data_IF_622212711261
#
_entry.id   IF_622212711261
#
_cell.length_a   1.000
_cell.length_b   1.000
_cell.length_c   1.000
_cell.angle_alpha   90.00
_cell.angle_beta   90.00
_cell.angle_gamma   90.00
#
_symmetry.space_group_name_H-M   'P 1'
#
loop_
_entity.id
_entity.type
_entity.pdbx_description
1 polymer ?
#
# COMPACT_ATOMS: atom_id res chain seq x y z
N UNK A 1 29.06 -19.10 9.28
CA UNK A 1 28.51 -18.23 9.08
C UNK A 1 27.11 -18.39 9.63
N UNK A 2 26.72 -17.51 10.83
CA UNK A 2 24.99 -17.51 10.70
C UNK A 2 24.33 -17.12 9.79
N UNK A 3 22.84 -17.79 9.62
CA UNK A 3 22.02 -17.65 8.21
C UNK A 3 21.29 -15.91 8.24
N UNK A 4 21.43 -15.78 9.35
CA UNK A 4 21.40 -14.28 9.14
C UNK A 4 22.37 -13.02 8.60
N UNK A 5 23.13 -13.73 9.06
CA UNK A 5 24.34 -12.82 7.82
C UNK A 5 24.79 -13.04 6.15
N UNK A 6 24.34 -14.23 5.73
CA UNK A 6 23.98 -14.65 4.50
C UNK A 6 23.18 -13.15 3.95
N UNK A 7 21.95 -13.01 4.52
CA UNK A 7 20.50 -12.37 3.96
C UNK A 7 21.46 -10.74 3.89
N UNK A 8 22.04 -10.14 5.22
CA UNK A 8 22.72 -8.88 5.69
C UNK A 8 23.95 -9.15 4.55
N UNK A 9 24.39 -9.99 4.01
CA UNK A 9 25.74 -9.94 3.06
C UNK A 9 25.19 -9.71 1.73
N UNK A 10 24.19 -9.93 1.42
CA UNK A 10 23.18 -9.74 0.33
C UNK A 10 22.70 -7.98 0.28
N UNK A 11 21.54 -7.75 1.06
CA UNK A 11 20.61 -6.63 1.97
C UNK A 11 21.93 -5.52 1.61
N UNK A 12 23.02 -5.43 2.31
CA UNK A 12 24.19 -4.28 1.84
C UNK A 12 24.70 -3.71 0.81
N UNK A 13 25.00 -4.89 0.06
CA UNK A 13 25.58 -4.17 -1.21
C UNK A 13 24.21 -3.48 -2.20
N UNK A 14 22.88 -4.53 -2.19
CA UNK A 14 21.75 -3.82 -2.49
C UNK A 14 21.36 -2.60 -2.15
N UNK A 15 21.62 -2.21 -0.67
CA UNK A 15 21.18 -1.30 -0.50
C UNK A 15 22.47 0.41 -0.73
N UNK A 16 23.53 -0.08 -0.65
CA UNK A 16 24.79 0.56 -1.04
C UNK A 16 24.59 0.96 -2.86
N UNK A 17 24.39 -0.35 -3.32
CA UNK A 17 24.08 0.28 -4.82
C UNK A 17 23.28 1.05 -5.44
N UNK A 18 22.07 0.76 -4.75
CA UNK A 18 20.37 1.55 -5.32
C UNK A 18 20.03 2.73 -4.18
N UNK A 19 20.96 2.61 -3.19
CA UNK A 19 20.39 3.88 -2.18
C UNK A 19 21.17 5.08 -2.48
N UNK A 20 20.63 6.55 -2.56
CA UNK A 20 21.46 7.63 -2.47
C UNK A 20 22.20 8.02 -0.97
N UNK A 21 21.92 7.13 -0.60
CA UNK A 21 22.91 7.91 0.90
C UNK A 21 24.22 6.82 1.22
N UNK A 22 24.61 7.69 1.62
CA UNK A 22 26.78 7.20 1.55
C UNK A 22 27.22 6.98 2.67
N UNK A 23 25.97 6.93 3.97
CA UNK A 23 26.89 6.63 5.13
C UNK A 23 26.91 5.30 5.76
N UNK A 24 27.68 4.48 5.36
CA UNK A 24 28.36 2.91 5.38
C UNK A 24 27.76 2.98 6.70
N UNK A 25 27.81 3.54 7.85
CA UNK A 25 27.78 3.05 9.23
C UNK A 25 25.87 2.75 9.40
N UNK A 26 25.34 4.01 9.23
CA UNK A 26 24.32 3.33 8.80
C UNK A 26 23.15 3.06 8.12
N UNK A 27 24.24 2.65 6.79
CA UNK A 27 23.61 1.37 5.73
C UNK A 27 23.92 -0.27 6.33
N UNK A 28 25.07 -0.44 6.85
CA UNK A 28 24.70 -1.88 7.77
C UNK A 28 24.27 -1.95 8.41
N UNK A 29 23.98 -1.03 10.17
CA UNK A 29 23.04 -1.05 11.07
C UNK A 29 21.61 -1.18 10.44
N UNK A 30 20.87 -0.10 9.09
CA UNK A 30 19.58 -0.70 8.44
C UNK A 30 19.50 -2.46 8.00
N UNK A 31 20.93 -2.38 7.11
CA UNK A 31 20.89 -4.08 6.42
C UNK A 31 20.63 -4.96 7.70
N UNK A 32 21.45 -4.78 8.94
CA UNK A 32 21.13 -5.77 9.82
C UNK A 32 19.49 -5.52 10.67
N UNK A 33 18.97 -4.69 10.69
CA UNK A 33 17.70 -3.77 11.22
C UNK A 33 17.08 -5.18 10.28
N UNK A 34 16.95 -5.00 8.88
CA UNK A 34 15.67 -6.08 7.86
C UNK A 34 16.43 -7.18 7.75
N UNK A 35 17.43 -7.08 8.59
CA UNK A 35 17.60 -8.70 8.09
C UNK A 35 16.83 -9.39 9.39
N UNK A 36 17.48 -8.64 10.50
CA UNK A 36 16.63 -9.69 11.87
C UNK A 36 15.08 -9.16 11.87
N UNK A 37 14.42 -8.26 11.36
CA UNK A 37 13.19 -8.11 11.22
C UNK A 37 12.62 -9.59 10.38
N UNK A 38 13.17 -9.73 8.83
CA UNK A 38 13.10 -10.70 8.22
C UNK A 38 12.78 -11.82 8.63
N UNK A 39 14.07 -11.96 9.70
CA UNK A 39 14.33 -13.58 10.26
C UNK A 39 13.18 -13.80 11.34
N UNK A 40 13.55 -12.44 12.36
CA UNK A 40 12.07 -12.78 13.53
C UNK A 40 10.90 -12.33 13.33
N UNK A 41 10.47 -11.96 12.06
CA UNK A 41 9.24 -11.81 11.88
C UNK A 41 8.33 -10.89 12.77
N UNK A 42 9.21 -9.79 13.75
CA UNK A 42 8.71 -9.25 14.61
C UNK A 42 9.66 -7.20 14.59
N UNK A 43 8.68 -6.18 14.94
CA UNK A 43 9.41 -5.16 14.82
C UNK A 43 9.37 -4.57 16.58
N UNK A 44 9.79 -5.64 16.94
CA UNK A 44 10.27 -5.65 18.44
C UNK A 44 11.61 -5.46 18.37
N UNK A 45 12.47 -4.16 19.23
CA UNK A 45 14.03 -4.62 19.26
C UNK A 45 14.59 -5.55 20.18
N UNK A 46 14.09 -5.81 21.23
CA UNK A 46 14.26 -7.18 21.49
C UNK A 46 14.58 -8.75 20.85
N UNK A 47 13.84 -9.04 20.20
CA UNK A 47 13.66 -9.75 18.96
C UNK A 47 14.50 -9.70 17.80
N UNK A 48 15.58 -8.84 17.94
CA UNK A 48 16.44 -8.94 16.72
C UNK A 48 17.84 -9.21 17.24
N UNK A 49 17.85 -9.11 18.66
CA UNK A 49 18.79 -9.81 19.07
C UNK A 49 19.65 -11.02 18.33
N UNK A 50 19.25 -11.79 18.76
CA UNK A 50 19.42 -13.07 18.41
C UNK A 50 20.00 -13.44 16.88
N UNK A 51 19.84 -12.30 16.22
CA UNK A 51 19.87 -12.55 14.32
C UNK A 51 20.90 -11.28 14.12
N UNK A 52 21.76 -10.53 15.10
CA UNK A 52 22.62 -9.86 14.74
C UNK A 52 24.00 -9.53 15.68
N UNK A 53 24.86 -10.04 14.73
CA UNK A 53 26.37 -10.41 15.20
C UNK A 53 26.94 -8.96 16.07
N UNK A 54 26.94 -9.43 17.69
CA UNK A 54 27.75 -8.20 18.05
C UNK A 54 28.81 -8.82 19.62
N UNK A 55 29.19 -7.73 19.74
CA UNK A 55 30.68 -7.78 20.63
C UNK A 55 30.01 -7.63 22.38
N UNK A 56 28.66 -7.29 22.55
CA UNK A 56 27.64 -6.18 23.76
C UNK A 56 27.41 -7.80 24.27
N UNK A 57 27.45 -7.66 25.74
CA UNK A 57 27.34 -8.85 26.65
C UNK A 57 25.66 -8.46 27.39
N UNK A 58 25.45 -6.97 27.11
CA UNK A 58 24.26 -6.34 28.09
C UNK A 58 22.94 -5.98 26.56
N UNK A 59 21.73 -6.77 27.03
CA UNK A 59 20.84 -6.58 25.95
C UNK A 59 20.57 -5.04 25.90
N UNK A 60 20.75 -4.03 26.55
CA UNK A 60 20.61 -2.46 26.97
C UNK A 60 21.90 -2.34 25.79
N UNK A 61 23.00 -2.65 25.44
CA UNK A 61 23.53 -2.19 24.65
C UNK A 61 23.32 -2.27 23.08
N UNK A 62 22.63 -3.61 22.89
CA UNK A 62 21.71 -3.52 21.26
C UNK A 62 20.40 -2.94 21.13
N UNK A 63 19.76 -2.45 21.82
CA UNK A 63 18.76 -1.45 22.31
C UNK A 63 19.20 -0.60 21.78
N UNK A 64 20.08 0.12 22.37
CA UNK A 64 21.15 1.69 22.37
C UNK A 64 21.00 1.86 21.47
N UNK A 65 21.83 0.87 20.00
CA UNK A 65 22.20 1.14 18.70
C UNK A 65 20.91 1.24 18.07
N UNK A 66 19.97 0.70 18.37
CA UNK A 66 18.76 0.74 17.29
C UNK A 66 17.92 2.08 17.72
N UNK A 67 18.02 2.41 19.17
CA UNK A 67 17.66 3.73 19.65
C UNK A 67 18.62 4.90 18.58
N UNK A 68 19.81 4.66 18.74
CA UNK A 68 20.39 5.99 18.31
C UNK A 68 20.07 6.04 16.66
N UNK A 69 19.60 4.98 15.55
CA UNK A 69 19.42 5.51 14.68
C UNK A 69 17.72 6.07 14.59
N UNK A 70 16.98 5.21 15.22
CA UNK A 70 15.57 6.18 14.89
C UNK A 70 15.87 7.51 15.58
N UNK A 71 16.33 7.79 16.46
CA UNK A 71 16.33 9.51 16.76
C UNK A 71 17.21 10.08 16.26
N UNK A 72 18.61 9.45 14.98
CA UNK A 72 19.00 10.22 14.23
C UNK A 72 18.63 10.91 13.16
N UNK A 73 18.95 12.79 13.70
CA UNK A 73 17.92 13.30 12.29
C UNK A 73 18.99 13.29 11.02
N UNK A 74 19.60 12.73 10.62
CA UNK A 74 20.64 12.59 9.80
C UNK A 74 19.89 10.88 8.96
N UNK A 75 19.20 10.77 9.50
CA UNK A 75 18.88 8.91 8.44
C UNK A 75 17.71 9.54 7.75
N UNK A 76 18.27 10.08 6.03
CA UNK A 76 17.01 10.62 5.56
C UNK A 76 17.01 9.47 4.60
N UNK A 77 15.04 9.02 5.67
CA UNK A 77 13.95 8.16 4.78
C UNK A 77 13.91 8.16 3.62
N UNK A 78 13.88 9.05 2.74
CA UNK A 78 13.48 9.25 1.13
C UNK A 78 14.72 8.78 0.52
N UNK A 79 15.76 9.13 0.99
CA UNK A 79 16.75 9.23 0.38
C UNK A 79 17.29 7.54 0.44
N UNK A 80 16.99 6.56 1.31
CA UNK A 80 16.99 5.07 1.57
C UNK A 80 16.21 4.50 0.92
N UNK A 81 14.53 4.66 0.92
CA UNK A 81 13.92 3.95 0.37
C UNK A 81 13.28 4.26 -1.25
N UNK A 82 13.48 5.59 -1.24
CA UNK A 82 12.91 5.78 -2.77
C UNK A 82 13.95 5.40 -4.10
N UNK A 83 14.71 5.49 -3.82
CA UNK A 83 15.63 4.56 -5.09
C UNK A 83 15.21 3.12 -5.28
N UNK A 84 15.18 2.50 -4.33
CA UNK A 84 14.90 1.06 -4.19
C UNK A 84 13.74 0.80 -4.84
N UNK A 85 12.45 1.36 -4.49
CA UNK A 85 10.70 1.27 -5.05
C UNK A 85 10.76 1.59 -6.68
N UNK A 86 11.67 3.10 -6.83
CA UNK A 86 11.83 3.14 -8.26
C UNK A 86 12.29 2.25 -8.83
N UNK A 87 13.07 1.32 -8.58
CA UNK A 87 13.89 0.17 -8.89
C UNK A 87 12.96 -0.73 -9.33
N UNK A 88 12.14 -0.71 -8.55
CA UNK A 88 11.06 -2.05 -8.35
C UNK A 88 10.00 -1.56 -9.25
N UNK A 89 10.09 -0.64 -10.02
CA UNK A 89 8.77 -0.32 -10.38
C UNK A 89 9.10 0.20 -12.00
N UNK A 90 10.28 -0.14 -12.20
CA UNK A 90 10.79 0.07 -13.90
C UNK A 90 10.21 -0.91 -14.78
N UNK A 91 9.47 -1.84 -14.85
CA UNK A 91 8.40 -2.64 -16.10
C UNK A 91 7.28 -1.66 -16.24
N UNK A 92 6.93 -0.76 -14.94
CA UNK A 92 5.48 -0.40 -14.96
C UNK A 92 5.50 0.85 -15.95
N UNK A 93 6.15 1.58 -16.34
CA UNK A 93 5.89 2.71 -17.23
C UNK A 93 4.75 2.39 -18.15
N UNK A 94 4.15 1.18 -19.18
CA UNK A 94 3.19 1.31 -20.04
C UNK A 94 2.00 0.52 -19.64
N UNK A 95 2.13 0.56 -17.85
CA UNK A 95 1.25 0.36 -17.31
C UNK A 95 0.57 1.19 -15.95
N UNK A 96 -1.24 1.13 -16.50
CA UNK A 96 -1.57 1.68 -15.12
C UNK A 96 -1.07 1.51 -13.75
N UNK A 97 -0.50 2.69 -13.22
CA UNK A 97 0.02 2.51 -11.75
C UNK A 97 -1.22 3.08 -11.02
N UNK A 98 -1.77 2.33 -10.09
CA UNK A 98 -2.61 2.59 -8.71
C UNK A 98 -2.13 2.69 -7.98
N UNK A 99 -2.25 3.76 -7.09
CA UNK A 99 -2.18 4.38 -5.70
C UNK A 99 -3.03 4.79 -4.80
N UNK A 100 -2.80 3.90 -4.15
CA UNK A 100 -4.19 3.59 -2.84
C UNK A 100 -3.35 4.89 -1.67
N UNK A 101 -4.30 5.71 -1.66
CA UNK A 101 -4.28 6.95 -0.43
C UNK A 101 -5.11 6.52 1.27
N UNK A 102 -4.57 6.56 2.13
CA UNK A 102 -5.06 5.84 3.24
C UNK A 102 -4.50 6.07 4.80
N UNK A 103 -5.17 5.92 5.70
CA UNK A 103 -4.78 6.25 6.75
C UNK A 103 -4.59 4.97 7.46
N UNK A 104 -3.44 4.78 8.95
CA UNK A 104 -3.97 3.84 9.74
C UNK A 104 -3.56 4.61 11.05
N UNK A 105 -4.61 4.13 12.19
CA UNK A 105 -3.74 4.67 13.69
C UNK A 105 -3.14 3.50 14.45
N UNK A 106 -1.90 4.32 14.93
CA UNK A 106 -1.04 3.40 15.92
C UNK A 106 -1.54 3.95 17.49
N UNK A 107 -1.93 3.02 18.31
CA UNK A 107 -2.08 2.85 20.09
C UNK A 107 -3.14 4.49 20.02
N UNK A 108 -3.96 4.76 18.62
CA UNK A 108 -4.83 5.85 19.32
C UNK A 108 -4.25 7.07 19.52
N UNK A 109 -2.97 6.91 18.90
CA UNK A 109 -2.01 8.87 19.29
C UNK A 109 -1.36 8.72 18.12
N UNK A 110 -1.02 7.93 17.08
CA UNK A 110 0.03 8.28 15.81
C UNK A 110 -1.30 7.95 14.84
N UNK A 111 -1.08 8.65 13.89
CA UNK A 111 -2.09 8.97 12.60
C UNK A 111 -0.83 8.45 11.55
N UNK A 112 -0.53 6.79 10.68
CA UNK A 112 0.01 6.73 9.66
C UNK A 112 -0.32 7.28 8.15
N UNK A 113 -0.15 8.08 7.36
CA UNK A 113 -0.42 7.99 6.22
C UNK A 113 0.55 7.69 5.56
N UNK A 114 -0.50 6.73 4.49
CA UNK A 114 0.07 5.57 3.58
C UNK A 114 -0.09 6.18 1.73
N UNK A 115 0.93 6.44 0.97
CA UNK A 115 0.81 5.82 -0.18
C UNK A 115 1.06 5.15 -0.51
N UNK A 116 0.87 4.46 -1.29
CA UNK A 116 1.27 2.89 -1.32
C UNK A 116 1.00 2.41 -3.21
N UNK A 117 1.55 1.63 -4.08
CA UNK A 117 1.40 1.36 -4.99
C UNK A 117 0.61 -0.28 -5.04
N UNK A 118 -0.58 -0.44 -5.81
CA UNK A 118 -1.32 -1.25 -5.81
C UNK A 118 -0.46 -2.59 -6.13
N UNK A 119 -0.27 -3.55 -6.55
CA UNK A 119 0.86 -4.62 -6.95
C UNK A 119 0.03 -5.87 -6.44
N UNK A 120 -0.10 -6.81 -7.47
CA UNK A 120 -0.69 -8.60 -7.48
C UNK A 120 -0.77 -8.76 -5.97
N UNK A 121 -2.04 -7.93 -5.75
CA UNK A 121 -3.02 -8.24 -4.91
C UNK A 121 -2.72 -8.14 -3.38
N UNK A 122 -1.58 -6.85 -3.19
CA UNK A 122 -1.21 -6.51 -2.42
C UNK A 122 -0.75 -4.72 -2.62
N UNK A 123 -0.69 -4.18 -1.66
CA UNK A 123 0.37 -2.81 -1.41
C UNK A 123 1.49 -2.84 -1.02
N UNK A 124 2.33 -2.24 -2.04
CA UNK A 124 3.56 -1.91 -1.75
C UNK A 124 3.99 -0.23 -1.22
N UNK A 125 4.66 0.15 0.07
CA UNK A 125 4.38 1.36 0.29
C UNK A 125 5.51 2.03 -0.78
N UNK A 126 5.12 3.89 -0.91
CA UNK A 126 5.39 4.36 -2.00
C UNK A 126 6.07 5.55 -1.34
N UNK A 127 5.08 5.92 -0.40
CA UNK A 127 5.46 7.44 0.62
C UNK A 127 4.54 7.32 1.94
N UNK A 128 5.17 8.02 3.01
CA UNK A 128 4.63 7.51 4.36
C UNK A 128 4.90 8.58 5.05
N UNK A 129 3.58 9.08 6.22
CA UNK A 129 4.25 10.41 7.30
C UNK A 129 3.66 10.04 8.50
N UNK A 130 4.36 10.18 9.31
CA UNK A 130 3.54 9.60 10.83
C UNK A 130 3.55 11.22 11.74
N UNK A 131 2.14 10.90 12.02
CA UNK A 131 1.59 12.22 12.72
C UNK A 131 1.14 12.02 14.10
N UNK A 132 1.61 12.80 14.99
CA UNK A 132 0.98 12.68 16.74
C UNK A 132 -0.58 13.58 16.22
N UNK A 133 -1.43 13.09 16.21
CA UNK A 133 -2.74 12.76 15.80
C UNK A 133 -3.88 11.90 16.59
N UNK A 134 -4.85 12.55 16.96
CA UNK A 134 -5.90 11.16 17.65
C UNK A 134 -7.09 10.63 16.58
N UNK A 135 -6.96 11.01 15.95
CA UNK A 135 -7.76 11.03 14.91
C UNK A 135 -7.40 10.03 13.18
N UNK A 136 -7.59 9.21 12.20
CA UNK A 136 -7.38 8.88 11.45
C UNK A 136 -8.06 9.54 10.22
N UNK A 137 -9.08 10.63 10.29
CA UNK A 137 -9.32 11.74 9.24
C UNK A 137 -8.47 13.02 9.42
N UNK A 138 -7.34 13.19 8.54
CA UNK A 138 -6.72 14.15 8.27
C UNK A 138 -7.03 14.95 7.50
N UNK A 139 -6.46 16.97 7.92
CA UNK A 139 -6.61 17.74 6.57
C UNK A 139 -6.00 17.49 5.12
N UNK A 140 -6.63 17.59 4.46
CA UNK A 140 -4.92 18.25 3.03
C UNK A 140 -4.12 18.47 3.08
N UNK A 141 -3.94 19.90 3.59
CA UNK A 141 -2.41 20.07 3.98
C UNK A 141 -1.12 18.90 4.56
N UNK A 142 -1.75 17.87 5.41
CA UNK A 142 -0.97 16.70 6.44
C UNK A 142 -0.68 16.35 4.98
N UNK A 143 -1.46 15.74 4.03
CA UNK A 143 -0.87 14.53 3.19
C UNK A 143 -0.54 15.07 1.62
N UNK A 144 -0.44 16.24 1.27
CA UNK A 144 -0.20 17.45 0.02
C UNK A 144 0.95 17.40 -0.24
N UNK A 145 1.82 17.32 1.12
CA UNK A 145 3.62 16.65 0.66
C UNK A 145 4.04 15.56 0.35
N UNK A 146 3.38 14.68 0.44
CA UNK A 146 3.48 13.47 0.06
C UNK A 146 2.74 13.52 -1.90
N UNK A 147 1.51 13.39 -1.59
CA UNK A 147 1.00 13.66 -3.51
C UNK A 147 2.04 14.64 -4.10
N UNK A 148 2.44 15.49 -3.99
CA UNK A 148 3.50 16.57 -4.45
C UNK A 148 4.68 15.69 -4.64
N UNK A 149 5.49 15.21 -4.22
CA UNK A 149 6.55 14.07 -3.71
C UNK A 149 6.54 13.66 -4.82
N UNK A 150 5.28 12.37 -4.27
CA UNK A 150 4.89 11.01 -5.82
C UNK A 150 4.32 11.54 -6.90
N UNK A 151 3.96 12.63 -7.14
CA UNK A 151 3.70 13.34 -9.08
C UNK A 151 5.16 13.28 -9.39
N UNK A 152 6.39 14.11 -8.90
CA UNK A 152 7.65 14.37 -8.84
C UNK A 152 8.38 13.21 -9.37
N UNK A 153 8.05 12.16 -8.34
CA UNK A 153 8.80 10.61 -8.25
C UNK A 153 8.45 10.13 -9.52
N UNK A 154 7.39 9.64 -9.74
CA UNK A 154 6.48 9.51 -10.86
C UNK A 154 5.76 9.89 -12.21
N UNK A 155 6.53 11.04 -12.78
CA UNK A 155 6.53 12.00 -13.65
C UNK A 155 7.08 11.15 -15.20
N UNK A 156 7.09 9.78 -15.14
CA UNK A 156 7.58 9.14 -16.33
C UNK A 156 6.52 8.23 -15.91
N UNK A 157 5.58 8.27 -15.48
CA UNK A 157 3.85 7.21 -15.26
C UNK A 157 2.85 7.95 -15.49
N UNK A 158 3.10 8.58 -16.45
CA UNK A 158 1.96 9.42 -16.79
C UNK A 158 0.32 8.84 -16.51
N UNK A 159 0.21 7.71 -16.91
CA UNK A 159 -1.01 6.77 -16.48
C UNK A 159 -1.25 6.08 -14.98
N UNK A 160 -1.36 7.42 -13.97
CA UNK A 160 -1.58 7.08 -12.84
C UNK A 160 -3.03 7.52 -12.07
N UNK A 161 -3.07 6.45 -11.33
CA UNK A 161 -4.76 6.64 -11.08
C UNK A 161 -4.63 6.39 -9.57
N UNK A 162 -5.06 8.02 -8.50
CA UNK A 162 -5.47 7.96 -6.90
C UNK A 162 -6.87 7.26 -6.49
N UNK A 163 -6.59 5.88 -5.53
CA UNK A 163 -7.28 5.28 -5.23
C UNK A 163 -7.56 5.89 -3.37
N UNK A 164 -8.68 6.30 -3.30
CA UNK A 164 -9.24 6.88 -2.09
C UNK A 164 -9.96 7.06 -1.14
N UNK A 165 -10.44 7.06 -0.23
CA UNK A 165 -11.54 6.16 0.58
C UNK A 165 -12.23 7.98 0.90
N UNK A 166 -13.54 7.42 1.55
CA UNK A 166 -14.46 9.19 2.03
C UNK A 166 -13.95 10.19 2.49
N UNK A 167 -13.46 9.60 3.69
CA UNK A 167 -12.31 10.08 4.09
C UNK A 167 -11.76 11.42 3.73
N UNK A 168 -11.29 10.87 2.30
CA UNK A 168 -10.14 11.94 1.91
C UNK A 168 -10.89 12.98 0.54
N UNK A 169 -11.77 12.50 0.18
CA UNK A 169 -12.57 13.34 -0.50
C UNK A 169 -13.61 14.63 -0.63
N UNK A 170 -12.31 15.29 -1.04
CA UNK A 170 -12.79 16.94 -0.77
C UNK A 170 -12.13 18.01 -1.52
N UNK A 171 -12.99 19.18 -1.86
CA UNK A 171 -12.67 20.36 -2.46
C UNK A 171 -10.88 20.33 -2.95
N UNK A 172 -9.87 20.87 -2.02
CA UNK A 172 -8.93 20.80 -2.46
C UNK A 172 -8.04 19.66 -3.08
N UNK A 173 -8.50 18.05 -2.26
CA UNK A 173 -7.40 17.34 -2.88
C UNK A 173 -8.27 17.14 -4.66
N UNK A 174 -9.80 17.33 -4.68
CA UNK A 174 -10.07 17.36 -5.90
C UNK A 174 -9.46 18.26 -7.01
N UNK A 175 -9.34 19.94 -6.70
CA UNK A 175 -8.92 20.92 -7.28
C UNK A 175 -7.29 19.89 -7.62
N UNK A 176 -6.49 19.81 -6.69
CA UNK A 176 -5.04 19.27 -6.87
C UNK A 176 -4.79 17.99 -7.81
N UNK A 177 -5.69 17.31 -7.79
CA UNK A 177 -5.87 16.20 -8.81
C UNK A 177 -6.32 16.72 -10.24
N UNK A 178 -7.43 17.85 -10.90
CA UNK A 178 -7.20 17.94 -11.92
C UNK A 178 -6.11 18.93 -12.17
N UNK A 179 -5.27 20.03 -11.29
CA UNK A 179 -4.11 20.63 -11.64
C UNK A 179 -3.10 19.85 -11.95
N UNK A 180 -2.85 18.37 -11.51
CA UNK A 180 -1.94 17.55 -11.49
C UNK A 180 -2.26 16.66 -12.83
N UNK A 181 -3.33 16.98 -13.83
CA UNK A 181 -3.43 15.09 -14.59
C UNK A 181 -3.39 13.97 -14.41
N UNK A 182 -3.18 13.27 -12.98
CA UNK A 182 -3.66 11.90 -12.49
C UNK A 182 -5.00 11.80 -12.57
N UNK A 183 -5.61 10.77 -13.02
CA UNK A 183 -6.72 9.56 -12.82
C UNK A 183 -7.10 9.95 -11.26
N UNK A 184 -8.21 9.72 -11.19
CA UNK A 184 -8.59 9.03 -9.53
C UNK A 184 -9.91 8.30 -10.24
N UNK A 185 -10.09 7.22 -8.78
CA UNK A 185 -11.56 6.38 -8.65
C UNK A 185 -11.56 6.90 -7.23
N UNK A 186 -11.92 8.33 -6.11
CA UNK A 186 -12.77 7.96 -5.13
C UNK A 186 -14.16 7.70 -4.74
N UNK A 187 -14.33 7.32 -3.40
CA UNK A 187 -15.64 6.86 -2.51
C UNK A 187 -15.85 8.23 -2.11
N UNK A 188 -17.03 8.73 -2.11
CA UNK A 188 -17.96 9.62 -1.36
C UNK A 188 -18.51 9.47 -0.29
N UNK A 189 -19.11 10.48 0.19
CA UNK A 189 -20.05 9.84 1.65
C UNK A 189 -21.33 10.21 1.22
N UNK A 190 -22.19 9.59 1.97
CA UNK A 190 -23.96 9.60 1.08
C UNK A 190 -24.18 10.79 1.21
N UNK A 191 -23.56 11.56 1.93
CA UNK A 191 -24.59 12.72 2.67
C UNK A 191 -24.42 14.38 1.36
N UNK A 192 -23.20 13.82 0.73
CA UNK A 192 -22.84 14.80 -0.56
C UNK A 192 -24.16 14.87 -1.04
N UNK A 193 -24.33 16.13 -1.78
CA UNK A 193 -24.89 17.16 -2.46
C UNK A 193 -25.12 16.94 -4.11
N UNK A 194 -25.20 16.31 -4.89
CA UNK A 194 -24.89 15.92 -6.09
C UNK A 194 -25.62 17.36 -7.32
N UNK A 195 -25.47 17.79 -8.18
CA UNK A 195 -26.19 18.57 -9.22
C UNK A 195 -25.80 17.64 -10.49
N UNK A 196 -27.37 17.82 -10.97
CA UNK A 196 -27.39 16.75 -12.61
C UNK A 196 -28.56 15.99 -12.33
N UNK A 197 -28.52 15.23 -11.58
CA UNK A 197 -29.09 13.77 -11.65
C UNK A 197 -30.54 14.13 -11.40
N UNK A 198 -30.92 15.52 -10.48
CA UNK A 198 -32.48 15.86 -10.88
C UNK A 198 -32.33 17.41 -10.93
N UNK A 199 -33.39 18.36 -11.40
CA UNK A 199 -33.73 19.21 -11.23
C UNK A 199 -33.16 20.07 -9.98
N UNK A 200 -32.95 19.52 -8.47
CA UNK A 200 -32.59 20.36 -7.59
C UNK A 200 -31.42 19.85 -7.10
N UNK A 201 -30.35 20.20 -6.25
CA UNK A 201 -29.42 19.05 -5.83
C UNK A 201 -30.14 18.34 -4.99
N UNK A 202 -29.61 16.89 -4.90
CA UNK A 202 -29.87 15.65 -3.97
C UNK A 202 -28.74 15.11 -3.44
N UNK A 203 -28.98 14.13 -2.23
CA UNK A 203 -27.77 14.11 -1.41
C UNK A 203 -27.49 12.20 -2.33
N UNK A 204 -26.50 12.07 -2.47
CA UNK A 204 -26.08 10.90 -2.99
C UNK A 204 -26.97 9.16 -2.43
N UNK A 205 -27.39 9.72 -1.05
CA UNK A 205 -28.43 8.40 -0.56
C UNK A 205 -29.97 8.54 -0.69
N UNK A 206 -30.44 9.42 -1.54
CA UNK A 206 -31.58 9.29 -2.07
C UNK A 206 -31.69 8.34 -3.53
N UNK A 207 -30.05 8.33 -3.75
CA UNK A 207 -30.22 7.97 -5.68
C UNK A 207 -29.62 6.20 -5.63
N UNK A 208 -29.89 5.82 -4.38
CA UNK A 208 -29.37 4.16 -4.16
C UNK A 208 -29.95 3.11 -5.02
N UNK A 209 -28.92 2.58 -5.83
CA UNK A 209 -29.94 1.31 -6.73
C UNK A 209 -30.17 0.46 -5.62
N UNK A 210 -31.31 -0.13 -6.22
CA UNK A 210 -31.53 -1.62 -5.63
C UNK A 210 -30.57 -2.59 -5.44
N UNK A 211 -30.41 -3.16 -4.62
CA UNK A 211 -29.56 -4.59 -4.17
C UNK A 211 -28.88 -5.43 -5.31
N UNK A 212 -28.12 -5.14 -6.13
CA UNK A 212 -27.42 -5.98 -7.44
C UNK A 212 -27.69 -4.76 -8.20
N UNK A 213 -27.96 -3.56 -8.14
CA UNK A 213 -27.93 -3.10 -9.41
C UNK A 213 -26.85 -1.90 -9.63
N UNK A 214 -26.69 -1.27 -10.51
CA UNK A 214 -25.57 -0.01 -10.18
C UNK A 214 -26.23 1.06 -11.13
N UNK A 215 -26.05 2.30 -11.04
CA UNK A 215 -26.50 3.34 -11.45
C UNK A 215 -24.74 4.19 -12.09
N UNK A 216 -24.61 4.14 -13.20
CA UNK A 216 -23.38 5.17 -13.77
C UNK A 216 -23.99 7.19 -14.36
N UNK A 217 -23.43 7.74 -13.89
CA UNK A 217 -23.97 9.07 -13.49
C UNK A 217 -22.60 10.06 -14.55
N UNK A 218 -22.77 10.53 -15.88
CA UNK A 218 -21.94 11.42 -16.43
C UNK A 218 -22.47 12.80 -15.91
N UNK A 219 -21.20 13.47 -15.96
CA UNK A 219 -20.89 14.90 -15.48
C UNK A 219 -22.02 15.42 -14.30
N UNK A 220 -21.76 14.77 -13.26
CA UNK A 220 -22.00 15.39 -11.99
C UNK A 220 -20.92 16.13 -11.17
N UNK A 221 -21.79 17.42 -10.30
CA UNK A 221 -21.73 18.11 -9.54
C UNK A 221 -21.32 17.90 -8.39
N UNK A 222 -20.80 18.27 -7.69
CA UNK A 222 -20.28 17.57 -6.27
C UNK A 222 -21.01 19.06 -5.11
N UNK A 223 -21.01 18.57 -3.61
CA UNK A 223 -21.22 19.51 -3.04
C UNK A 223 -21.94 20.59 -3.37
N UNK A 224 -22.55 21.81 -2.45
CA UNK A 224 -23.33 22.54 -2.33
C UNK A 224 -23.07 23.59 -3.99
N UNK A 225 -22.02 23.93 -4.17
CA UNK A 225 -21.32 24.71 -5.41
C UNK A 225 -21.41 24.03 -6.56
N UNK A 226 -21.44 22.73 -6.60
CA UNK A 226 -21.37 22.39 -8.21
C UNK A 226 -20.71 22.22 -8.74
N UNK A 227 -19.31 23.00 -8.25
CA UNK A 227 -18.61 23.48 -9.24
C UNK A 227 -17.23 22.22 -9.43
N UNK A 228 -17.42 21.61 -8.66
CA UNK A 228 -16.32 19.89 -9.24
C UNK A 228 -17.38 19.10 -9.76
N UNK A 229 -16.23 18.89 -11.10
CA UNK A 229 -17.63 18.07 -12.32
C UNK A 229 -17.12 16.88 -12.66
N UNK A 230 -17.48 15.34 -12.45
CA UNK A 230 -17.11 14.55 -12.58
C UNK A 230 -17.68 13.02 -12.88
N UNK A 231 -17.86 12.12 -12.55
CA UNK A 231 -18.78 11.07 -13.59
C UNK A 231 -18.54 10.27 -11.95
N UNK A 232 -19.84 9.48 -12.40
CA UNK A 232 -20.41 8.95 -10.40
C UNK A 232 -20.93 7.65 -10.86
N UNK A 233 -20.25 6.85 -9.85
CA UNK A 233 -20.81 5.63 -10.08
C UNK A 233 -21.48 4.84 -8.87
N UNK A 234 -22.87 4.55 -8.79
CA UNK A 234 -23.95 4.31 -7.66
C UNK A 234 -23.87 2.88 -8.07
N UNK A 235 -23.57 1.83 -6.81
CA UNK A 235 -23.88 0.72 -6.68
C UNK A 235 -24.50 -0.08 -5.28
N UNK A 236 -25.10 -0.95 -5.24
CA UNK A 236 -25.59 -1.61 -4.23
C UNK A 236 -24.88 -3.67 -4.41
N UNK A 237 -23.62 -3.61 -4.03
CA UNK A 237 -22.40 -4.86 -4.49
C UNK A 237 -23.57 -6.05 -3.48
N UNK A 238 -23.76 -6.90 -4.10
CA UNK A 238 -24.71 -8.21 -3.56
C UNK A 238 -23.25 -8.52 -2.65
N UNK A 239 -23.34 -8.83 -1.27
CA UNK A 239 -22.65 -9.39 0.24
C UNK A 239 -21.95 -8.72 0.60
N UNK A 240 -21.53 -7.09 0.17
CA UNK A 240 -21.50 -5.87 0.81
C UNK A 240 -22.57 -5.34 2.23
N UNK A 241 -21.97 -5.27 2.85
CA UNK A 241 -22.79 -4.31 4.14
C UNK A 241 -23.40 -2.97 3.50
N UNK A 242 -22.66 -1.85 2.49
CA UNK A 242 -22.52 -0.97 1.66
C UNK A 242 -22.42 -0.53 0.88
N UNK A 243 -23.30 0.60 0.32
CA UNK A 243 -23.54 0.77 -0.93
C UNK A 243 -22.14 1.39 -1.33
N UNK A 244 -21.72 1.82 -2.46
CA UNK A 244 -20.40 2.37 -2.95
C UNK A 244 -21.10 3.38 -3.89
N UNK A 245 -20.52 4.58 -3.38
CA UNK A 245 -20.65 6.31 -4.50
C UNK A 245 -19.54 5.96 -4.73
N UNK A 246 -18.81 6.28 -5.97
CA UNK A 246 -17.30 6.47 -6.45
C UNK A 246 -17.52 7.16 -7.68
N UNK A 247 -16.40 8.60 -7.38
CA UNK A 247 -16.64 9.13 -8.38
C UNK A 247 -14.93 9.11 -9.25
N UNK A 248 -15.20 9.79 -10.45
CA UNK A 248 -14.19 9.14 -11.19
C UNK A 248 -13.73 10.20 -12.27
N UNK A 249 -12.46 11.08 -13.05
CA UNK A 249 -12.94 11.48 -14.47
C UNK A 249 -13.19 10.75 -15.78
N UNK A 250 -12.92 9.77 -15.17
CA UNK A 250 -12.92 8.73 -17.06
C UNK A 250 -14.41 8.56 -16.74
N UNK A 251 -14.95 7.88 -17.96
CA UNK A 251 -15.94 7.14 -18.15
C UNK A 251 -16.78 6.08 -17.31
N UNK A 252 -17.60 6.39 -17.11
CA UNK A 252 -18.21 5.76 -15.83
C UNK A 252 -18.55 4.81 -16.62
N UNK A 253 -18.33 3.39 -15.54
CA UNK A 253 -18.49 1.69 -15.86
C UNK A 253 -18.19 1.16 -14.93
N UNK A 254 -18.62 0.07 -14.94
CA UNK A 254 -18.49 -1.62 -13.68
C UNK A 254 -16.92 -1.11 -13.55
N UNK A 255 -15.89 -1.18 -14.43
CA UNK A 255 -14.49 -0.91 -14.28
C UNK A 255 -13.93 0.20 -12.95
N UNK A 256 -15.12 1.04 -13.10
CA UNK A 256 -14.46 2.29 -11.95
C UNK A 256 -14.92 1.68 -10.09
N UNK A 257 -16.13 0.30 -10.19
CA UNK A 257 -15.73 -0.18 -9.29
C UNK A 257 -14.79 -1.46 -8.93
N UNK A 258 -14.50 -1.87 -9.82
CA UNK A 258 -13.06 -2.68 -10.07
C UNK A 258 -11.83 -2.07 -9.46
N UNK A 259 -11.60 -0.92 -9.90
CA UNK A 259 -10.72 0.05 -9.77
C UNK A 259 -10.74 0.28 -8.52
N UNK A 260 -11.80 0.66 -7.99
CA UNK A 260 -12.02 1.70 -6.35
C UNK A 260 -11.68 -0.07 -5.25
N UNK A 261 -12.38 -0.96 -5.93
CA UNK A 261 -11.60 -2.23 -4.93
C UNK A 261 -10.30 -2.24 -4.86
N UNK A 262 -9.86 -2.51 -5.94
CA UNK A 262 -8.13 -2.27 -5.65
C UNK A 262 -7.53 -1.49 -4.19
N UNK A 263 -8.43 -0.02 -3.78
CA UNK A 263 -8.08 0.23 -2.45
C UNK A 263 -8.04 -0.72 -1.71
N UNK A 264 -9.20 -1.78 -1.21
CA UNK A 264 -8.79 -2.64 -0.04
C UNK A 264 -7.17 -3.56 -0.29
N UNK A 265 -6.42 -3.11 -1.36
CA UNK A 265 -4.74 -3.87 -0.94
C UNK A 265 -3.88 -3.26 -0.11
N UNK A 266 -4.65 -1.87 0.25
CA UNK A 266 -3.59 -1.33 1.11
C UNK A 266 -4.34 -1.44 2.58
N UNK A 267 -5.10 -1.76 3.00
CA UNK A 267 -5.63 -3.12 4.02
C UNK A 267 -5.15 -4.26 4.55
N UNK A 268 -4.75 -4.83 3.55
CA UNK A 268 -3.76 -5.95 3.84
C UNK A 268 -2.45 -5.56 3.61
N UNK A 269 -1.91 -4.82 3.90
CA UNK A 269 -0.88 -4.15 3.80
C UNK A 269 -0.56 -3.52 5.01
N UNK A 270 -1.64 -3.01 5.91
CA UNK A 270 -1.89 -2.40 7.24
C UNK A 270 -1.38 -3.78 7.89
N UNK A 271 -2.46 -4.90 7.85
CA UNK A 271 -2.46 -6.04 8.64
C UNK A 271 -1.17 -7.14 8.40
N UNK A 272 -0.89 -6.79 7.39
CA UNK A 272 1.11 -7.26 7.15
C UNK A 272 2.33 -6.64 7.97
N UNK A 273 1.58 -5.54 8.09
CA UNK A 273 2.58 -4.36 8.96
C UNK A 273 2.10 -4.39 10.30
N UNK A 274 0.86 -4.93 10.79
CA UNK A 274 0.95 -4.31 12.09
C UNK A 274 0.71 -5.76 12.95
N UNK A 275 0.03 -6.63 12.47
CA UNK A 275 -0.53 -8.11 12.58
C UNK A 275 -0.47 -9.19 12.46
N UNK A 276 0.36 -9.31 10.51
CA UNK A 276 0.28 -10.25 10.09
C UNK A 276 1.43 -11.14 9.47
N UNK A 277 2.61 -10.02 9.58
CA UNK A 277 4.02 -10.23 9.12
C UNK A 277 5.14 -9.44 10.32
N UNK A 278 4.80 -8.20 10.96
CA UNK A 278 6.03 -7.30 11.28
C UNK A 278 5.72 -7.19 12.78
N UNK A 279 4.60 -6.98 13.06
CA UNK A 279 4.20 -6.65 14.34
C UNK A 279 4.25 -5.34 14.73
N UNK A 280 3.71 -4.08 14.42
CA UNK A 280 4.13 -2.89 14.40
C UNK A 280 4.75 -2.03 15.81
N UNK A 281 2.93 -2.62 16.32
CA UNK A 281 2.42 -2.32 17.41
C UNK A 281 3.34 -1.94 18.90
N UNK A 282 3.65 -4.09 18.35
CA UNK A 282 4.94 -4.32 19.56
C UNK A 282 6.33 -3.81 19.77
N UNK A 283 6.40 -2.81 18.93
CA UNK A 283 8.19 -1.44 18.72
C UNK A 283 7.50 -1.09 20.40
N UNK A 284 6.67 -0.40 20.88
CA UNK A 284 6.79 0.58 22.49
C UNK A 284 7.21 1.92 21.83
N UNK A 285 7.88 2.19 20.52
CA UNK A 285 8.09 3.55 19.89
C UNK A 285 7.29 4.72 20.58
N UNK A 286 7.48 5.34 21.11
CA UNK A 286 6.87 7.12 21.08
C UNK A 286 7.22 8.11 20.45
N UNK A 287 7.57 8.38 18.97
CA UNK A 287 7.61 9.62 18.46
C UNK A 287 7.53 9.20 17.35
N UNK A 288 6.36 9.94 16.64
CA UNK A 288 6.46 9.83 15.42
C UNK A 288 7.66 9.98 13.89
N UNK A 289 8.27 10.77 14.69
CA UNK A 289 10.00 10.50 13.75
C UNK A 289 10.49 8.94 13.70
N UNK A 290 10.32 9.00 14.78
CA UNK A 290 11.40 7.62 15.58
C UNK A 290 10.94 6.10 14.65
N UNK A 291 9.41 6.25 14.52
CA UNK A 291 7.91 5.45 14.17
C UNK A 291 8.55 5.59 12.22
N UNK A 292 8.31 6.70 11.90
CA UNK A 292 8.79 6.87 10.52
C UNK A 292 9.93 6.30 9.66
N UNK A 293 11.28 6.48 10.73
CA UNK A 293 12.30 5.30 10.56
C UNK A 293 12.27 3.97 10.97
N UNK A 294 11.33 3.72 11.72
CA UNK A 294 11.13 2.29 11.97
C UNK A 294 10.43 1.31 10.82
N UNK A 295 9.42 2.81 10.49
CA UNK A 295 8.45 2.04 9.37
C UNK A 295 9.28 2.07 8.02
N UNK A 296 10.37 2.71 7.76
CA UNK A 296 11.71 2.23 6.80
C UNK A 296 11.81 1.21 6.60
N UNK A 297 11.96 0.13 7.79
CA UNK A 297 13.36 -0.93 8.01
C UNK A 297 11.78 -2.08 7.12
N UNK A 298 10.53 -1.72 7.94
CA UNK A 298 9.49 -2.75 7.86
C UNK A 298 9.15 -2.55 5.93
N UNK A 299 9.44 -1.14 5.54
CA UNK A 299 8.95 -0.43 4.06
C UNK A 299 10.14 -1.82 2.95
N UNK A 300 11.67 -1.61 3.25
CA UNK A 300 12.50 -2.39 2.94
C UNK A 300 12.24 -3.80 2.77
N UNK A 301 11.58 -4.14 3.84
CA UNK A 301 11.29 -6.02 4.05
C UNK A 301 10.20 -6.22 3.26
N UNK A 302 9.33 -5.36 3.45
CA UNK A 302 7.78 -6.19 2.69
C UNK A 302 8.22 -5.53 1.26
N UNK A 303 9.01 -4.76 0.82
CA UNK A 303 9.63 -5.04 -0.80
C UNK A 303 10.41 -5.60 -1.16
N UNK A 304 11.36 -6.08 -0.03
CA UNK A 304 12.35 -7.08 -0.59
C UNK A 304 11.75 -8.30 -0.70
N UNK A 305 10.73 -8.57 0.90
CA UNK A 305 9.73 -9.80 0.63
C UNK A 305 9.09 -10.32 -0.59
N UNK A 306 8.77 -9.30 -0.92
CA UNK A 306 7.61 -9.04 -2.31
C UNK A 306 8.08 -9.54 -3.40
N UNK A 307 9.70 -9.03 -3.68
CA UNK A 307 10.54 -9.12 -5.25
C UNK A 307 11.05 -10.22 -4.76
N UNK A 308 11.57 -10.99 -3.68
CA UNK A 308 11.89 -12.55 -3.51
C UNK A 308 10.75 -13.10 -3.83
N UNK A 309 9.25 -13.03 -3.57
CA UNK A 309 7.93 -14.02 -3.58
C UNK A 309 7.80 -13.66 -5.31
N UNK A 310 7.91 -13.16 -5.72
CA UNK A 310 7.86 -13.25 -7.36
C UNK A 310 9.06 -13.33 -7.68
N UNK A 311 10.21 -13.31 -7.21
CA UNK A 311 11.04 -14.45 -8.26
C UNK A 311 11.09 -15.60 -7.88
N UNK A 312 10.83 -16.06 -7.04
CA UNK A 312 10.05 -17.60 -6.02
C UNK A 312 9.16 -18.15 -7.47
N UNK A 313 8.69 -17.47 -7.78
CA UNK A 313 6.72 -17.51 -9.18
C UNK A 313 7.75 -17.63 -10.02
N UNK A 314 8.60 -16.46 -10.70
CA UNK A 314 9.40 -16.55 -12.03
C UNK A 314 10.19 -17.72 -12.12
N UNK A 315 10.61 -18.21 -11.35
CA UNK A 315 11.99 -19.41 -11.36
C UNK A 315 11.22 -20.40 -10.98
N UNK A 316 9.44 -20.86 -10.92
CA UNK A 316 8.47 -21.93 -10.47
C UNK A 316 9.15 -22.98 -9.47
N UNK A 317 9.68 -22.31 -8.47
CA UNK A 317 9.66 -22.41 -7.46
C UNK A 317 9.25 -22.27 -6.10
N UNK A 318 7.69 -22.31 -6.73
CA UNK A 318 6.66 -21.93 -5.58
C UNK A 318 5.97 -23.12 -4.51
N UNK A 319 6.30 -24.16 -5.07
CA UNK A 319 5.76 -25.53 -4.17
C UNK A 319 6.64 -25.52 -3.25
N UNK A 320 8.09 -25.60 -3.41
CA UNK A 320 8.89 -25.19 -2.14
C UNK A 320 8.83 -24.59 -1.17
N UNK A 321 7.71 -24.11 -0.96
CA UNK A 321 7.31 -22.98 -0.15
C UNK A 321 5.88 -22.89 0.61
N UNK A 322 5.21 -23.42 -0.35
CA UNK A 322 3.29 -23.34 -0.33
C UNK A 322 3.42 -24.50 -0.98
N UNK A 323 2.56 -25.26 0.34
CA UNK A 323 1.95 -27.03 0.14
C UNK A 323 0.90 -26.24 -0.33
N UNK A 324 0.54 -25.37 -0.22
CA UNK A 324 -1.06 -25.63 -1.10
C UNK A 324 -1.17 -23.71 -2.33
N UNK A 325 0.04 -24.26 -3.15
CA UNK A 325 0.05 -23.16 -4.30
C UNK A 325 -1.33 -23.31 -5.25
N UNK A 326 -2.34 -23.43 -4.65
CA UNK A 326 -3.92 -23.39 -5.80
C UNK A 326 -4.09 -22.24 -4.40
N UNK A 327 -3.60 -22.46 -2.81
CA UNK A 327 -4.60 -21.25 -2.34
C UNK A 327 -4.45 -19.47 -2.03
N UNK A 328 -3.69 -19.24 -3.32
CA UNK A 328 -3.41 -17.80 -3.00
C UNK A 328 -2.72 -16.88 -2.06
N UNK A 329 -1.40 -17.76 -1.56
CA UNK A 329 -0.39 -16.78 -0.90
C UNK A 329 -0.26 -15.53 -1.16
N UNK A 330 -0.08 -14.37 -0.94
CA UNK A 330 0.37 -13.08 -1.28
C UNK A 330 1.91 -13.43 -1.34
N UNK A 331 2.78 -13.40 -2.53
CA UNK A 331 3.92 -13.12 -2.47
C UNK A 331 4.61 -12.60 -1.05
N UNK A 332 4.36 -11.78 -1.20
CA UNK A 332 5.29 -10.97 0.40
C UNK A 332 5.31 -12.78 1.31
N UNK A 333 4.58 -13.09 1.68
CA UNK A 333 4.11 -14.70 2.23
C UNK A 333 5.22 -15.33 1.71
N UNK A 334 5.08 -15.50 0.41
CA UNK A 334 6.27 -16.44 -0.41
C UNK A 334 7.72 -16.15 -0.17
N UNK A 335 7.60 -14.91 -0.50
CA UNK A 335 8.96 -14.54 -0.41
C UNK A 335 9.63 -14.47 0.79
N UNK A 336 8.75 -13.93 2.18
CA UNK A 336 9.21 -14.34 3.86
C UNK A 336 9.55 -15.50 3.89
N UNK A 337 9.04 -16.86 3.07
CA UNK A 337 9.36 -18.42 3.65
C UNK A 337 10.45 -18.94 2.86
N UNK A 338 10.27 -18.16 1.71
CA UNK A 338 11.33 -18.72 0.49
C UNK A 338 12.93 -17.88 1.45
N UNK A 339 12.75 -16.84 2.31
CA UNK A 339 14.12 -15.89 2.80
C UNK A 339 14.26 -16.81 4.27
N UNK A 340 13.02 -17.52 4.99
CA UNK A 340 13.26 -18.06 6.11
C UNK A 340 13.88 -19.75 5.32
N UNK A 341 13.86 -20.25 4.33
CA UNK A 341 14.54 -21.39 4.03
C UNK A 341 15.60 -21.26 3.86
N UNK A 342 16.59 -19.91 3.37
CA UNK A 342 17.81 -19.73 3.25
C UNK A 342 18.29 -19.55 4.40
N UNK A 343 17.93 -18.76 5.53
CA UNK A 343 18.31 -18.90 6.94
C UNK A 343 18.46 -20.21 7.22
N UNK A 344 17.61 -21.00 6.76
CA UNK A 344 17.37 -22.31 8.09
C UNK A 344 17.56 -23.54 7.33
N UNK A 345 17.24 -23.64 5.91
CA UNK A 345 17.94 -24.71 5.06
C UNK A 345 18.61 -24.65 4.06
N UNK A 346 19.62 -23.74 3.89
CA UNK A 346 20.32 -23.49 3.30
C UNK A 346 20.38 -23.11 1.55
N UNK A 347 19.14 -22.57 1.57
CA UNK A 347 18.77 -22.45 0.24
C UNK A 347 19.17 -21.06 -0.48
N UNK A 348 19.55 -20.89 -1.64
CA UNK A 348 20.15 -19.61 -2.83
C UNK A 348 19.26 -18.64 -2.79
N UNK A 349 19.76 -17.54 -2.43
CA UNK A 349 18.83 -16.37 -2.45
C UNK A 349 18.94 -15.85 -3.54
N UNK A 350 17.24 -15.57 -4.51
CA UNK A 350 17.09 -15.44 -5.58
C UNK A 350 17.93 -14.20 -6.01
N UNK A 351 17.80 -13.60 -6.76
CA UNK A 351 18.20 -12.16 -7.62
C UNK A 351 16.83 -11.31 -7.59
N UNK A 352 16.43 -10.05 -6.82
CA UNK A 352 15.26 -9.85 -6.94
C UNK A 352 14.96 -9.04 -8.12
N UNK A 353 13.50 -10.11 -8.48
CA UNK A 353 13.12 -8.70 -9.92
C UNK A 353 12.19 -7.85 -9.30
N UNK A 354 11.79 -7.01 -10.58
CA UNK A 354 10.54 -5.53 -10.66
C UNK A 354 9.85 -6.15 -10.17
N UNK A 355 9.10 -5.26 -9.43
CA UNK A 355 7.50 -5.23 -8.98
C UNK A 355 6.02 -6.05 -10.60
N UNK A 356 5.84 -6.81 -10.78
CA UNK A 356 5.18 -7.31 -11.67
C UNK A 356 4.28 -6.17 -11.67
N UNK A 357 3.55 -5.98 -13.04
CA UNK A 357 2.79 -4.63 -13.17
C UNK A 357 1.24 -5.02 -13.76
N UNK A 358 1.38 -6.58 -13.70
CA UNK A 358 -0.03 -7.27 -13.32
C UNK A 358 -0.34 -8.50 -12.35
N UNK A 359 -1.15 -8.94 -11.85
CA UNK A 359 -1.86 -9.59 -11.37
C UNK A 359 -1.57 -11.10 -11.92
N UNK A 360 -0.47 -12.04 -11.68
CA UNK A 360 -1.48 -13.20 -12.17
C UNK A 360 -2.49 -13.86 -12.06
N UNK A 361 -3.19 -14.78 -12.70
CA UNK A 361 -4.48 -15.06 -12.87
C UNK A 361 -4.63 -15.78 -11.00
N UNK A 362 -6.01 -14.70 -10.99
CA UNK A 362 -6.68 -14.72 -9.56
C UNK A 362 -6.62 -16.56 -9.18
N UNK A 363 -5.90 -16.98 -7.51
CA UNK A 363 -5.77 -17.94 -7.19
C UNK A 363 -6.92 -18.00 -6.27
N UNK A 364 -7.88 -19.08 -6.34
CA UNK A 364 -9.22 -19.24 -5.24
C UNK A 364 -9.30 -20.21 -4.03
N UNK A 365 -9.08 -20.09 -2.90
CA UNK A 365 -9.01 -21.16 -1.89
C UNK A 365 -10.05 -22.20 -2.10
N UNK A 366 -11.08 -21.72 -2.52
CA UNK A 366 -12.34 -23.20 -3.08
C UNK A 366 -12.86 -22.79 -4.28
N UNK A 367 -13.50 -23.59 -4.81
CA UNK A 367 -14.83 -22.95 -5.92
C UNK A 367 -15.77 -21.91 -5.25
N UNK A 368 -16.45 -22.52 -4.12
CA UNK A 368 -17.20 -21.37 -3.37
C UNK A 368 -16.76 -20.18 -3.33
N UNK A 369 -15.12 -19.62 -3.34
CA UNK A 369 -14.67 -18.72 -2.63
C UNK A 369 -14.31 -17.70 -4.03
N UNK A 370 -14.23 -18.96 -5.63
CA UNK A 370 -14.38 -18.51 -7.03
C UNK A 370 -15.73 -17.91 -7.23
N UNK A 371 -16.69 -18.75 -6.80
CA UNK A 371 -18.33 -18.67 -7.34
C UNK A 371 -18.84 -16.64 -6.59
N UNK A 372 -18.17 -16.63 -5.11
CA UNK A 372 -18.38 -15.54 -4.14
C UNK A 372 -17.47 -14.37 -4.92
N UNK A 373 -16.70 -14.56 -5.71
CA UNK A 373 -16.03 -13.60 -5.99
C UNK A 373 -16.51 -13.26 -7.70
N UNK A 374 -17.25 -13.77 -8.35
CA UNK A 374 -17.87 -13.92 -9.57
C UNK A 374 -19.27 -12.88 -9.21
N UNK A 375 -19.69 -13.85 -8.24
CA UNK A 375 -21.14 -13.05 -7.76
C UNK A 375 -21.15 -11.79 -7.01
N UNK A 376 -19.80 -11.30 -6.54
CA UNK A 376 -19.50 -9.69 -6.18
C UNK A 376 -19.60 -9.01 -7.69
N UNK A 377 -19.41 -8.99 -8.57
CA UNK A 377 -19.05 -8.20 -9.58
C UNK A 377 -20.33 -8.57 -10.50
N UNK A 378 -21.59 -9.30 -10.51
CA UNK A 378 -22.34 -9.24 -11.16
C UNK A 378 -23.30 -8.51 -10.81
N UNK A 379 -24.12 -7.81 -11.76
CA UNK A 379 -25.45 -6.78 -11.71
C UNK A 379 -26.02 -7.27 -12.58
N UNK A 380 -27.40 -7.09 -12.20
CA UNK A 380 -28.62 -7.66 -12.36
C UNK A 380 -29.30 -6.83 -13.71
N UNK A 381 -29.03 -5.64 -13.22
CA UNK A 381 -29.11 -4.45 -13.90
C UNK A 381 -28.32 -3.56 -13.62
N UNK A 382 -27.85 -2.66 -15.20
CA UNK A 382 -27.00 -1.20 -15.07
C UNK A 382 -27.61 -0.06 -15.87
N UNK A 383 -27.88 0.87 -15.11
CA UNK A 383 -28.64 2.45 -15.90
C UNK A 383 -27.38 3.26 -16.38
N UNK A 384 -27.55 3.79 -17.08
CA UNK A 384 -26.67 5.09 -17.47
C UNK A 384 -27.42 6.07 -17.68
N UNK A 385 -26.82 7.00 -16.96
CA UNK A 385 -27.90 8.72 -17.17
C UNK A 385 -27.06 10.01 -17.29
N UNK A 386 -26.93 10.44 -18.24
CA UNK A 386 -26.23 11.93 -18.59
C UNK A 386 -26.64 12.88 -18.24
N UNK A 387 -25.87 13.65 -17.24
CA UNK A 387 -26.54 14.91 -16.77
C UNK A 387 -26.22 16.01 -17.30
N UNK A 388 -27.82 17.26 -17.44
CA UNK A 388 -27.52 18.11 -18.23
C UNK A 388 -26.80 19.16 -17.81
N UNK A 389 -25.62 19.89 -18.12
CA UNK A 389 -24.79 20.87 -17.80
C UNK A 389 -26.01 22.01 -16.83
#
# INVERSE_FOLDING_TARGET
MSASTQLYDQLLPFLRQHSRYKDLRHLKTLAWMVSALICSGQLSLPAWEPYVPSRATQAQSFERRWHRFFINRFIDVKGLYLPLVLLALTNWRAHRLYLALDTTMLWNRYCMIHLSVVCCGRAVPLLWRVLEHESAMVAFDEYRPLLRRARWLLRRHPNTMLLADRGFANHDLMSWLQASGWHYCLRIACDVHLHGPCRHPIEVQALWPPKGEATLYENVGLWQDGEHRCNLVLATVRGTKESWAVITDESPSLQTLWQYALRFRVEELFLDSKSGAFELEDSRIRSAQALERLYLVAAIALLYGTTQGMAVQCEGLRQQVDTHWRRGLSYLKIGLRWLKGVVHKGRTLLKPVPLLPKDPDPCFASNKAEQRYYDLIWFSRIRSIRCRT
#
